data_IF_644093930082
#
_entry.id   IF_644093930082
#
_cell.length_a   1.000
_cell.length_b   1.000
_cell.length_c   1.000
_cell.angle_alpha   90.00
_cell.angle_beta   90.00
_cell.angle_gamma   90.00
#
_symmetry.space_group_name_H-M   'P 1'
#
loop_
_entity.id
_entity.type
_entity.pdbx_description
1 polymer ?
#
# COMPACT_ATOMS: atom_id res chain seq x y z
N UNK A 1 -21.72 -4.18 -16.63
CA UNK A 1 -22.29 -3.75 -15.27
C UNK A 1 -23.53 -3.09 -15.02
N UNK A 2 -23.92 -3.24 -13.70
CA UNK A 2 -24.95 -2.39 -13.26
C UNK A 2 -24.76 -1.33 -12.18
N UNK A 3 -25.44 -0.63 -11.88
CA UNK A 3 -25.37 0.79 -10.92
C UNK A 3 -25.61 0.05 -9.78
N UNK A 4 -24.88 0.32 -8.81
CA UNK A 4 -25.14 -0.60 -7.71
C UNK A 4 -25.16 -0.01 -6.34
N UNK A 5 -25.74 -0.47 -5.13
CA UNK A 5 -25.80 0.65 -3.71
C UNK A 5 -24.23 -0.20 -3.29
N UNK A 6 -23.73 0.83 -2.16
CA UNK A 6 -22.44 0.75 -1.66
C UNK A 6 -22.94 -1.31 -0.83
N UNK A 7 -24.25 -1.55 -0.13
CA UNK A 7 -24.06 -2.75 0.14
C UNK A 7 -23.89 -3.77 -0.75
N UNK A 8 -24.52 -3.68 -2.05
CA UNK A 8 -24.49 -4.29 -2.90
C UNK A 8 -23.09 -4.63 -3.38
N UNK A 9 -22.22 -3.52 -3.74
CA UNK A 9 -21.42 -3.54 -3.85
C UNK A 9 -20.42 -4.34 -2.78
N UNK A 10 -20.37 -4.07 -1.69
CA UNK A 10 -19.65 -5.06 -0.56
C UNK A 10 -20.08 -6.05 -0.80
N UNK A 11 -20.88 -6.71 -0.86
CA UNK A 11 -21.77 -8.07 -0.34
C UNK A 11 -21.70 -8.68 -2.01
N UNK A 12 -21.25 -8.21 -3.21
CA UNK A 12 -21.15 -9.13 -4.17
C UNK A 12 -19.50 -8.94 -4.51
N UNK A 13 -18.56 -8.51 -3.98
CA UNK A 13 -17.58 -8.35 -4.08
C UNK A 13 -17.33 -9.29 -3.57
N UNK A 14 -17.00 -9.49 -2.31
CA UNK A 14 -17.16 -10.49 -1.05
C UNK A 14 -17.80 -11.84 -1.53
N UNK A 15 -18.82 -11.94 -2.11
CA UNK A 15 -19.46 -13.32 -3.00
C UNK A 15 -18.44 -13.58 -4.26
N UNK A 16 -18.13 -12.59 -4.87
CA UNK A 16 -17.26 -13.01 -6.19
C UNK A 16 -15.23 -13.15 -5.79
N UNK A 17 -15.55 -12.88 -4.53
CA UNK A 17 -14.21 -13.48 -3.96
C UNK A 17 -14.04 -14.60 -3.30
N UNK A 18 -15.08 -14.84 -2.58
CA UNK A 18 -15.00 -16.39 -2.12
C UNK A 18 -15.04 -17.39 -3.46
N UNK A 19 -15.98 -17.15 -3.99
CA UNK A 19 -16.70 -18.12 -4.88
C UNK A 19 -15.77 -18.88 -5.72
N UNK A 20 -14.98 -17.69 -6.13
CA UNK A 20 -13.71 -17.64 -6.81
C UNK A 20 -12.16 -17.59 -6.46
N UNK A 21 -11.80 -17.67 -4.70
CA UNK A 21 -10.82 -17.73 -4.63
C UNK A 21 -9.80 -18.78 -4.63
N UNK A 22 -10.16 -19.89 -4.89
CA UNK A 22 -9.34 -21.17 -5.38
C UNK A 22 -8.85 -20.82 -6.65
N UNK A 23 -9.51 -20.25 -7.72
CA UNK A 23 -8.98 -19.71 -8.85
C UNK A 23 -7.88 -18.67 -8.98
N UNK A 24 -8.22 -17.65 -8.46
CA UNK A 24 -7.26 -16.38 -7.89
C UNK A 24 -6.21 -16.63 -7.08
N UNK A 25 -6.31 -17.43 -6.02
CA UNK A 25 -5.03 -18.10 -5.53
C UNK A 25 -4.33 -18.86 -6.53
N UNK A 26 -4.60 -19.82 -7.37
CA UNK A 26 -3.95 -20.39 -8.28
C UNK A 26 -3.37 -19.75 -9.29
N UNK A 27 -4.10 -19.00 -9.75
CA UNK A 27 -3.08 -17.58 -10.90
C UNK A 27 -2.60 -16.57 -9.74
N UNK A 28 -2.11 -16.10 -8.77
CA UNK A 28 -1.11 -15.40 -8.02
C UNK A 28 0.04 -16.48 -7.02
N UNK A 29 -0.67 -17.11 -6.63
CA UNK A 29 -0.03 -17.32 -5.00
C UNK A 29 1.55 -17.58 -5.09
N UNK A 30 2.52 -17.60 -6.58
CA UNK A 30 3.75 -17.55 -6.85
C UNK A 30 4.36 -15.91 -6.33
N UNK A 31 3.73 -15.19 -6.86
CA UNK A 31 3.89 -13.35 -7.02
C UNK A 31 3.61 -13.21 -5.49
N UNK A 32 2.80 -13.90 -4.74
CA UNK A 32 2.40 -13.65 -3.67
C UNK A 32 3.28 -14.42 -2.34
N UNK A 33 3.94 -15.56 -2.64
CA UNK A 33 5.31 -15.38 -2.12
C UNK A 33 6.44 -15.06 -2.10
N UNK A 34 6.61 -14.59 -3.23
CA UNK A 34 7.98 -13.51 -3.79
C UNK A 34 7.35 -12.32 -3.00
N UNK A 35 6.04 -11.77 -2.85
CA UNK A 35 5.95 -10.20 -1.97
C UNK A 35 5.96 -10.89 -0.68
N UNK A 36 5.67 -12.06 -0.61
CA UNK A 36 5.70 -12.55 1.35
C UNK A 36 7.15 -12.35 1.82
N UNK A 37 8.15 -12.91 1.31
CA UNK A 37 9.55 -13.02 1.39
C UNK A 37 10.43 -11.86 0.78
N UNK A 38 9.82 -10.98 0.47
CA UNK A 38 10.14 -9.27 0.24
C UNK A 38 9.78 -8.86 1.70
N UNK A 39 8.45 -8.84 2.21
CA UNK A 39 7.73 -8.34 3.24
C UNK A 39 8.62 -8.98 4.93
N UNK A 40 8.73 -10.65 4.49
CA UNK A 40 9.58 -11.29 5.87
C UNK A 40 11.21 -10.69 5.57
N UNK A 41 11.66 -10.29 4.94
CA UNK A 41 13.07 -10.08 4.92
C UNK A 41 12.57 -8.57 5.63
N UNK A 42 12.07 -7.30 5.65
CA UNK A 42 11.93 -6.22 5.03
C UNK A 42 11.16 -5.97 6.42
N UNK A 43 10.60 -7.10 7.28
CA UNK A 43 10.07 -7.31 8.68
C UNK A 43 11.19 -7.39 9.87
N UNK A 44 11.83 -8.54 9.21
CA UNK A 44 13.40 -8.92 9.89
C UNK A 44 13.82 -7.61 9.80
N UNK A 45 14.54 -6.97 8.51
CA UNK A 45 15.37 -6.17 8.83
C UNK A 45 15.20 -4.93 9.58
N UNK A 46 13.75 -4.49 9.95
CA UNK A 46 13.32 -3.62 10.43
C UNK A 46 13.22 -3.74 12.04
N UNK A 47 12.89 -4.85 11.97
CA UNK A 47 12.55 -5.64 13.88
C UNK A 47 14.20 -5.69 14.38
N UNK A 48 15.15 -5.69 13.95
CA UNK A 48 16.62 -6.02 14.16
C UNK A 48 17.11 -4.96 13.86
N UNK A 49 17.42 -3.88 13.04
CA UNK A 49 18.19 -2.88 12.86
C UNK A 49 17.50 -1.50 13.55
N UNK A 50 16.21 -1.26 13.12
CA UNK A 50 15.75 -0.24 13.68
C UNK A 50 15.99 0.09 15.56
N UNK A 51 15.67 -0.59 16.32
CA UNK A 51 16.33 -0.35 17.71
C UNK A 51 17.71 -0.71 17.69
N UNK A 52 18.66 -1.11 16.73
CA UNK A 52 19.78 -0.43 17.02
C UNK A 52 20.53 0.73 16.50
N UNK A 53 19.57 1.05 15.27
CA UNK A 53 19.50 2.94 14.61
C UNK A 53 19.38 3.53 15.92
N UNK A 54 18.42 3.25 16.50
CA UNK A 54 16.88 4.53 17.50
C UNK A 54 18.11 4.40 19.05
N UNK A 55 18.65 3.58 19.19
CA UNK A 55 19.81 3.55 20.16
C UNK A 55 20.88 4.20 19.67
N UNK A 56 21.74 4.14 18.72
CA UNK A 56 22.69 5.24 18.31
C UNK A 56 22.63 6.12 18.11
N UNK A 57 21.44 6.57 17.84
CA UNK A 57 20.77 8.13 17.48
C UNK A 57 20.64 8.76 18.95
N UNK A 58 19.89 7.67 19.55
CA UNK A 58 20.11 8.73 21.00
C UNK A 58 21.54 8.92 21.68
N UNK A 59 22.15 7.88 21.61
CA UNK A 59 23.73 8.38 22.34
C UNK A 59 24.39 9.15 22.07
N UNK A 60 24.24 9.73 20.49
CA UNK A 60 24.69 10.29 19.78
C UNK A 60 24.30 11.68 19.87
N UNK A 61 23.20 12.33 19.99
CA UNK A 61 22.33 13.45 20.73
C UNK A 61 22.89 13.74 21.80
N UNK A 62 23.13 12.99 22.64
CA UNK A 62 23.76 12.93 24.45
C UNK A 62 24.97 13.48 24.26
N UNK A 63 25.86 13.03 23.12
CA UNK A 63 27.07 12.89 23.11
C UNK A 63 27.79 14.17 22.38
N UNK A 64 26.63 15.32 21.63
CA UNK A 64 27.20 16.43 20.50
C UNK A 64 28.22 16.14 19.60
N UNK A 65 28.83 14.77 19.60
CA UNK A 65 30.37 14.97 18.86
C UNK A 65 29.62 14.20 17.49
N UNK A 66 30.33 14.28 15.97
CA UNK A 66 30.58 13.67 14.77
C UNK A 66 29.41 12.86 14.19
N UNK A 67 28.12 13.36 14.65
CA UNK A 67 26.56 12.81 14.44
C UNK A 67 26.64 12.31 12.74
N UNK A 68 27.27 12.88 12.07
CA UNK A 68 26.44 13.36 10.59
C UNK A 68 27.09 11.71 9.56
N UNK A 69 28.46 11.87 9.62
CA UNK A 69 29.28 11.50 8.85
C UNK A 69 29.37 10.07 9.08
N UNK A 70 29.92 9.25 10.33
CA UNK A 70 29.96 7.85 10.28
C UNK A 70 28.76 7.15 11.40
N UNK A 71 27.95 7.63 11.43
CA UNK A 71 26.29 7.08 11.58
C UNK A 71 25.70 6.95 10.19
N UNK A 72 25.34 7.65 9.45
CA UNK A 72 25.05 7.65 7.99
C UNK A 72 25.77 6.67 7.34
N UNK A 73 26.86 6.55 7.32
CA UNK A 73 27.64 5.61 6.69
C UNK A 73 27.19 4.16 6.63
N UNK A 74 27.14 3.92 8.12
CA UNK A 74 27.05 2.50 9.09
C UNK A 74 25.89 2.12 8.65
N UNK A 75 24.66 3.17 9.02
CA UNK A 75 23.33 2.72 8.28
C UNK A 75 22.57 3.05 6.89
N UNK A 76 23.62 3.83 6.32
CA UNK A 76 23.26 3.97 4.70
C UNK A 76 22.68 2.55 4.47
N UNK A 77 23.72 1.77 4.38
CA UNK A 77 23.49 0.19 3.71
C UNK A 77 22.35 -0.33 4.06
N UNK A 78 21.97 0.07 5.49
CA UNK A 78 20.64 -0.49 5.89
C UNK A 78 19.11 0.00 5.48
N UNK A 79 18.96 1.48 5.42
CA UNK A 79 18.33 2.15 5.11
C UNK A 79 18.35 2.45 3.44
N UNK A 80 18.56 1.79 2.55
CA UNK A 80 19.09 1.25 0.61
C UNK A 80 18.14 -0.31 1.13
N UNK A 81 18.81 -0.63 1.58
CA UNK A 81 18.18 -2.03 1.88
C UNK A 81 17.09 -2.27 2.11
N UNK A 82 16.42 -1.31 3.39
CA UNK A 82 15.01 -1.12 3.72
C UNK A 82 14.13 -0.75 2.38
N UNK A 83 14.43 0.27 1.80
CA UNK A 83 13.95 1.22 0.41
C UNK A 83 13.94 -0.09 -0.75
N UNK A 84 14.73 -0.77 -1.01
CA UNK A 84 14.99 -1.50 -1.69
C UNK A 84 14.15 -2.52 -1.59
N UNK A 85 14.32 -3.38 -0.60
CA UNK A 85 12.73 -4.66 -0.07
C UNK A 85 11.70 -3.75 -0.40
N UNK A 86 11.17 -2.52 0.28
CA UNK A 86 9.85 -1.66 0.12
C UNK A 86 9.25 -1.64 -1.07
N UNK A 87 10.68 -1.50 -2.03
CA UNK A 87 10.02 -0.73 -3.45
C UNK A 87 10.05 -2.39 -4.74
N UNK A 88 10.74 -3.22 -4.14
CA UNK A 88 10.32 -5.33 -4.60
C UNK A 88 9.25 -5.34 -3.86
N UNK A 89 8.84 -5.28 -2.76
CA UNK A 89 7.92 -5.66 -1.95
C UNK A 89 6.68 -4.99 -3.04
N UNK A 90 6.31 -3.78 -3.36
CA UNK A 90 5.76 -3.05 -3.99
C UNK A 90 4.98 -3.63 -5.68
N UNK A 91 6.71 -3.86 -6.26
CA UNK A 91 6.45 -4.39 -7.08
C UNK A 91 5.55 -5.96 -7.37
N UNK A 92 6.37 -6.43 -5.93
CA UNK A 92 6.04 -7.92 -6.55
C UNK A 92 4.08 -8.00 -6.14
N UNK A 93 3.73 -7.11 -5.10
CA UNK A 93 2.34 -6.78 -5.06
C UNK A 93 1.18 -6.45 -6.06
N UNK A 94 2.22 -5.55 -6.58
CA UNK A 94 1.31 -5.01 -7.89
C UNK A 94 1.69 -6.24 -9.01
N UNK A 95 2.23 -7.19 -9.34
CA UNK A 95 2.34 -7.90 -10.44
C UNK A 95 1.65 -9.38 -9.98
N UNK A 96 1.43 -9.29 -8.84
CA UNK A 96 0.66 -10.23 -8.53
C UNK A 96 -0.78 -9.91 -8.05
N UNK A 97 -1.44 -8.37 -7.76
CA UNK A 97 -2.77 -7.86 -8.23
C UNK A 97 -2.71 -8.02 -9.66
N UNK A 98 -1.83 -8.09 -10.56
CA UNK A 98 -2.36 -7.70 -12.09
C UNK A 98 -3.12 -9.22 -12.46
N UNK A 99 -2.45 -10.15 -11.86
CA UNK A 99 -3.01 -11.32 -12.13
C UNK A 99 -4.15 -11.57 -11.78
N UNK A 100 -4.48 -11.15 -10.90
CA UNK A 100 -5.98 -11.09 -10.54
C UNK A 100 -7.15 -10.02 -11.07
N UNK A 101 -6.45 -8.73 -11.17
CA UNK A 101 -7.34 -7.81 -12.11
C UNK A 101 -7.47 -8.40 -13.97
N UNK A 102 -6.24 -9.30 -13.98
CA UNK A 102 -6.62 -9.96 -15.31
C UNK A 102 -7.73 -10.50 -15.32
N UNK A 103 -7.98 -11.38 -14.13
CA UNK A 103 -9.69 -12.73 -14.01
C UNK A 103 -10.95 -11.57 -13.69
N UNK A 104 -9.95 -10.48 -12.93
CA UNK A 104 -11.73 -9.66 -12.99
C UNK A 104 -12.27 -8.75 -14.04
N UNK A 105 -11.05 -8.92 -15.53
CA UNK A 105 -11.03 -8.41 -16.75
C UNK A 105 -12.09 -9.65 -17.47
N UNK A 106 -11.47 -10.77 -17.42
CA UNK A 106 -12.36 -11.59 -17.84
C UNK A 106 -13.57 -11.74 -17.27
N UNK A 107 -14.02 -11.49 -16.10
CA UNK A 107 -15.40 -11.55 -15.45
C UNK A 107 -16.18 -10.49 -16.30
N UNK A 108 -15.44 -9.58 -16.55
CA UNK A 108 -16.10 -8.07 -17.08
C UNK A 108 -16.57 -8.17 -18.53
N UNK A 109 -15.61 -9.30 -19.48
CA UNK A 109 -16.54 -9.34 -20.44
C UNK A 109 -17.14 -10.74 -20.76
N UNK A 110 -16.60 -11.83 -20.17
CA UNK A 110 -17.76 -13.02 -19.87
C UNK A 110 -18.99 -13.24 -19.06
N UNK A 111 -18.90 -12.62 -17.68
CA UNK A 111 -19.67 -12.90 -16.68
C UNK A 111 -18.97 -14.06 -15.80
N UNK A 112 -17.94 -14.96 -16.11
CA UNK A 112 -17.53 -16.07 -15.21
C UNK A 112 -15.71 -15.67 -15.30
N UNK A 113 -15.40 -16.38 -14.10
CA UNK A 113 -13.85 -16.42 -14.24
C UNK A 113 -13.46 -18.17 -14.53
N UNK A 114 -12.51 -18.21 -15.24
CA UNK A 114 -12.21 -19.44 -15.88
C UNK A 114 -10.74 -19.80 -14.63
N UNK A 115 -10.92 -21.32 -14.87
CA UNK A 115 -9.71 -21.84 -14.20
C UNK A 115 -8.41 -21.45 -15.03
N UNK A 116 -7.39 -21.24 -14.72
CA UNK A 116 -5.63 -20.94 -15.42
C UNK A 116 -5.33 -22.24 -15.72
N UNK A 117 -5.30 -22.47 -17.14
CA UNK A 117 -4.34 -23.79 -17.51
C UNK A 117 -3.26 -23.77 -16.75
N UNK A 118 -2.55 -22.89 -16.09
CA UNK A 118 -1.00 -22.30 -16.14
C UNK A 118 -1.23 -21.65 -14.52
N UNK A 119 -0.19 -21.41 -14.27
CA UNK A 119 0.18 -20.50 -13.01
C UNK A 119 0.66 -19.13 -12.95
N UNK A 120 1.30 -19.17 -14.75
CA UNK A 120 1.34 -17.87 -15.55
C UNK A 120 0.51 -17.89 -16.28
N UNK A 121 -0.64 -17.16 -16.44
CA UNK A 121 -1.57 -16.90 -17.51
C UNK A 121 -1.31 -15.54 -17.87
N UNK A 122 -1.09 -14.88 -16.96
CA UNK A 122 -1.38 -12.88 -17.28
C UNK A 122 -0.07 -12.91 -18.42
N UNK A 123 -0.65 -11.91 -19.21
CA UNK A 123 0.39 -11.32 -20.02
C UNK A 123 1.30 -9.89 -19.40
N UNK A 124 2.86 -10.76 -19.96
CA UNK A 124 3.73 -9.93 -18.94
C UNK A 124 3.42 -7.93 -19.66
N UNK A 125 2.53 -8.32 -20.26
CA UNK A 125 1.89 -6.48 -20.65
C UNK A 125 0.97 -5.94 -19.58
N UNK A 126 0.40 -7.22 -18.72
CA UNK A 126 -0.42 -6.66 -18.36
C UNK A 126 -0.22 -6.33 -16.42
N UNK A 127 1.04 -7.19 -16.27
CA UNK A 127 1.90 -6.83 -15.27
C UNK A 127 2.77 -6.00 -15.40
N UNK A 128 3.31 -5.37 -16.23
CA UNK A 128 4.09 -3.72 -16.53
C UNK A 128 3.04 -3.08 -16.54
N UNK A 129 2.20 -2.78 -17.10
CA UNK A 129 1.28 -1.77 -17.11
C UNK A 129 0.87 -1.36 -15.33
N UNK A 130 0.63 -2.57 -14.52
CA UNK A 130 0.12 -2.57 -12.88
C UNK A 130 1.23 -1.93 -12.42
N UNK A 131 2.23 -2.47 -13.05
CA UNK A 131 3.51 -1.66 -12.08
C UNK A 131 3.31 -0.21 -12.31
N UNK A 132 3.91 0.05 -13.58
CA UNK A 132 3.31 1.20 -14.37
C UNK A 132 2.50 2.46 -13.13
N UNK A 133 1.43 1.43 -13.28
CA UNK A 133 0.26 2.36 -12.86
C UNK A 133 -0.13 2.77 -11.75
N UNK A 134 0.72 2.05 -10.38
CA UNK A 134 1.10 1.96 -9.45
C UNK A 134 2.18 2.90 -8.83
N UNK A 135 3.36 2.52 -9.84
CA UNK A 135 4.30 3.35 -9.66
C UNK A 135 4.07 5.00 -10.09
N UNK A 136 3.16 5.20 -10.95
CA UNK A 136 2.75 6.74 -11.54
C UNK A 136 1.79 7.47 -10.50
N UNK A 137 1.09 6.54 -9.77
CA UNK A 137 0.25 6.66 -8.46
C UNK A 137 1.04 7.02 -7.22
N UNK A 138 1.81 6.48 -6.99
CA UNK A 138 2.60 7.05 -5.57
C UNK A 138 3.59 7.90 -6.36
N UNK A 139 3.82 7.96 -7.40
CA UNK A 139 4.67 9.62 -7.68
C UNK A 139 3.71 10.59 -7.51
N UNK A 140 2.16 10.51 -8.01
CA UNK A 140 1.12 11.94 -7.75
C UNK A 140 1.24 12.24 -6.39
N UNK A 141 1.17 10.83 -5.25
CA UNK A 141 0.91 11.20 -3.84
C UNK A 141 1.74 11.41 -3.33
N UNK A 142 3.42 11.53 -3.76
CA UNK A 142 4.70 12.01 -3.20
C UNK A 142 4.69 13.17 -3.38
N UNK A 143 4.18 14.29 -4.22
CA UNK A 143 4.04 15.39 -4.64
C UNK A 143 3.96 16.31 -3.66
N UNK A 144 3.01 16.31 -3.01
CA UNK A 144 2.22 16.79 -1.65
C UNK A 144 3.00 16.70 -0.83
N UNK A 145 4.12 15.80 -0.41
CA UNK A 145 4.76 15.44 0.54
C UNK A 145 6.22 16.38 0.70
N UNK A 146 6.66 16.05 -0.47
CA UNK A 146 8.13 16.63 -1.26
C UNK A 146 7.65 18.40 -0.98
N UNK A 147 6.37 18.67 -1.54
CA UNK A 147 6.11 20.09 -1.84
C UNK A 147 6.06 20.51 -0.06
N UNK A 148 5.56 20.20 1.14
CA UNK A 148 5.94 20.05 2.19
C UNK A 148 7.20 19.98 3.05
N UNK A 149 7.71 19.22 2.94
CA UNK A 149 9.23 19.16 3.26
C UNK A 149 10.66 20.08 2.86
N UNK A 150 10.06 20.25 1.60
CA UNK A 150 10.76 21.89 0.77
C UNK A 150 10.65 22.91 1.70
N UNK A 151 9.14 23.30 1.83
CA UNK A 151 8.48 24.09 2.50
C UNK A 151 8.78 24.23 3.70
N UNK A 152 9.05 22.98 4.69
CA UNK A 152 9.61 23.46 6.04
C UNK A 152 11.23 23.32 5.88
N UNK A 153 11.91 22.92 4.77
CA UNK A 153 13.31 23.01 4.56
C UNK A 153 13.56 24.91 4.33
N UNK A 154 12.93 25.43 4.00
CA UNK A 154 12.82 26.81 3.36
C UNK A 154 12.94 27.43 5.25
N UNK A 155 11.78 27.52 5.66
CA UNK A 155 11.28 27.91 6.93
C UNK A 155 12.17 27.92 7.94
N UNK A 156 12.60 26.70 8.05
CA UNK A 156 14.02 26.67 8.59
C UNK A 156 15.02 27.61 8.57
N UNK A 157 15.46 27.23 7.00
CA UNK A 157 16.69 28.49 6.45
C UNK A 157 16.36 29.87 7.04
N UNK A 158 15.02 30.57 7.19
CA UNK A 158 14.51 31.88 7.25
C UNK A 158 14.75 32.09 8.39
N UNK A 159 14.67 30.80 9.79
CA UNK A 159 14.48 30.68 11.58
C UNK A 159 14.90 29.73 11.80
N UNK A 160 15.78 29.39 12.11
CA UNK A 160 16.05 28.29 12.71
C UNK A 160 15.18 27.69 13.96
N UNK A 161 15.13 28.69 14.98
CA UNK A 161 14.32 28.81 16.21
C UNK A 161 13.16 28.95 16.09
N UNK A 162 12.60 29.02 15.08
CA UNK A 162 11.01 28.97 14.73
C UNK A 162 10.29 27.43 14.63
N UNK A 163 11.38 26.40 14.26
CA UNK A 163 10.61 25.45 14.24
C UNK A 163 10.23 24.40 15.90
N UNK A 164 11.23 24.67 16.70
CA UNK A 164 11.36 24.35 18.05
C UNK A 164 10.20 24.83 18.79
N UNK A 165 9.94 26.41 18.42
CA UNK A 165 8.90 27.30 19.28
C UNK A 165 7.73 27.24 18.53
N UNK A 166 7.53 26.76 17.04
CA UNK A 166 6.39 26.66 16.49
C UNK A 166 5.74 24.60 16.57
N UNK A 167 6.09 23.98 17.19
CA UNK A 167 5.43 22.53 17.17
C UNK A 167 4.30 22.51 16.81
N UNK A 168 3.49 23.41 17.52
CA UNK A 168 2.19 23.43 17.05
C UNK A 168 1.75 23.45 15.67
N UNK A 169 2.60 24.29 15.15
CA UNK A 169 2.31 24.97 13.85
C UNK A 169 2.73 24.28 12.65
N UNK A 170 3.96 23.14 12.91
CA UNK A 170 4.32 22.15 11.94
C UNK A 170 3.59 20.92 12.27
N UNK A 171 2.71 20.46 13.37
CA UNK A 171 1.73 19.28 13.54
C UNK A 171 0.57 19.86 12.20
N UNK A 172 0.10 20.77 12.90
CA UNK A 172 -0.82 21.92 12.11
C UNK A 172 -0.70 21.35 10.10
N UNK A 173 0.06 21.67 10.09
CA UNK A 173 0.69 21.72 8.29
C UNK A 173 1.20 20.18 8.30
N UNK A 174 1.51 19.36 8.84
CA UNK A 174 1.12 18.21 8.86
C UNK A 174 -0.24 17.17 8.65
N UNK A 175 -0.95 17.81 9.35
CA UNK A 175 -2.27 17.00 9.30
C UNK A 175 -3.26 18.08 8.11
N UNK A 176 -2.58 19.16 7.64
CA UNK A 176 -3.34 19.90 6.10
C UNK A 176 -2.93 18.37 4.91
N UNK A 177 -1.32 18.30 5.14
CA UNK A 177 -0.63 17.19 4.18
C UNK A 177 -1.72 16.27 4.24
N UNK A 178 -1.76 15.65 5.31
CA UNK A 178 -2.52 14.09 5.51
C UNK A 178 -3.93 14.27 4.80
N UNK A 179 -4.99 15.42 5.15
CA UNK A 179 -6.25 15.47 4.54
C UNK A 179 -6.10 15.58 3.37
N UNK A 180 -4.70 16.19 2.78
CA UNK A 180 -4.75 16.36 0.83
C UNK A 180 -4.58 15.18 0.53
N UNK A 181 -3.68 13.90 1.44
CA UNK A 181 -3.34 12.98 1.15
C UNK A 181 -4.56 11.74 0.77
N UNK A 182 -5.21 12.09 2.06
CA UNK A 182 -6.70 11.66 2.14
C UNK A 182 -7.46 11.72 0.93
N UNK A 183 -7.82 12.84 0.97
CA UNK A 183 -8.57 13.29 -0.13
C UNK A 183 -8.71 13.06 -1.63
N UNK A 184 -7.11 12.58 -2.08
CA UNK A 184 -6.50 12.59 -3.31
C UNK A 184 -6.46 10.79 -3.79
N UNK A 185 -6.06 10.32 -2.40
CA UNK A 185 -5.92 8.74 -2.84
C UNK A 185 -7.69 8.10 -3.43
N UNK A 186 -8.88 8.46 -2.42
CA UNK A 186 -10.03 7.76 -3.43
C UNK A 186 -10.03 8.00 -5.14
N UNK A 187 -10.15 9.31 -5.76
CA UNK A 187 -10.24 9.78 -6.92
C UNK A 187 -9.05 8.55 -7.97
N UNK A 188 -7.45 8.98 -7.01
CA UNK A 188 -6.72 8.12 -7.79
C UNK A 188 -6.58 6.82 -8.02
N UNK A 189 -7.25 5.98 -6.81
CA UNK A 189 -7.42 4.80 -6.76
C UNK A 189 -8.82 4.01 -8.24
N UNK A 190 -9.99 5.55 -8.12
CA UNK A 190 -10.76 4.69 -9.37
C UNK A 190 -9.86 5.28 -10.76
N UNK A 191 -9.40 5.90 -10.45
CA UNK A 191 -8.47 6.67 -12.13
C UNK A 191 -7.51 5.32 -12.39
N UNK A 192 -6.53 4.88 -11.27
CA UNK A 192 -5.90 3.49 -11.40
C UNK A 192 -6.58 2.03 -11.80
N UNK A 193 -8.02 2.19 -11.44
CA UNK A 193 -8.73 0.87 -12.23
C UNK A 193 -9.14 1.10 -13.15
N UNK A 194 -9.64 2.24 -13.79
CA UNK A 194 -10.20 2.62 -15.11
C UNK A 194 -8.89 2.70 -15.97
N UNK A 195 -7.43 2.72 -15.73
CA UNK A 195 -6.57 2.64 -16.43
C UNK A 195 -5.99 1.48 -16.42
N UNK A 196 -6.14 0.59 -15.61
CA UNK A 196 -6.09 -1.03 -15.92
C UNK A 196 -7.07 -1.66 -16.38
N UNK A 197 -8.21 -1.35 -16.55
CA UNK A 197 -9.23 -2.26 -17.22
C UNK A 197 -9.43 -1.72 -18.53
N UNK A 198 -9.07 -0.27 -18.31
CA UNK A 198 -9.70 0.02 -20.17
C UNK A 198 -8.27 0.06 -20.99
N UNK A 199 -7.53 -0.82 -22.02
CA UNK A 199 -6.65 -0.98 -22.53
C UNK A 199 -7.01 -0.82 -23.93
N UNK A 200 -6.07 -0.23 -24.99
CA UNK A 200 -4.70 0.64 -24.61
C UNK A 200 -5.30 1.84 -24.07
N UNK A 201 -5.01 2.71 -23.10
CA UNK A 201 -4.45 3.89 -22.99
C UNK A 201 -3.39 4.45 -21.95
N UNK A 202 -2.90 5.64 -21.69
CA UNK A 202 -2.08 6.01 -20.76
C UNK A 202 -2.68 6.93 -20.21
N UNK A 203 -1.53 6.55 -18.96
CA UNK A 203 -1.79 7.13 -17.67
C UNK A 203 -2.56 8.47 -17.38
N UNK A 204 -1.70 9.42 -17.73
CA UNK A 204 -1.88 10.57 -17.70
C UNK A 204 -3.03 11.11 -18.68
N UNK A 205 -2.98 10.48 -20.03
CA UNK A 205 -4.55 10.78 -20.48
C UNK A 205 -6.09 10.43 -19.68
N UNK A 206 -5.85 9.40 -18.83
CA UNK A 206 -6.75 9.00 -18.26
C UNK A 206 -7.00 9.51 -17.26
N UNK A 207 -6.07 9.75 -16.13
CA UNK A 207 -5.87 10.41 -15.30
C UNK A 207 -6.36 11.65 -14.96
N UNK A 208 -6.61 12.39 -16.02
CA UNK A 208 -7.00 13.80 -16.66
C UNK A 208 -7.99 14.02 -16.98
N UNK A 209 -8.25 13.13 -18.10
CA UNK A 209 -10.20 12.76 -18.33
C UNK A 209 -10.86 12.26 -16.94
N UNK A 210 -10.36 11.55 -16.11
CA UNK A 210 -11.10 10.77 -15.17
C UNK A 210 -11.00 10.67 -13.61
N UNK A 211 -10.08 12.15 -13.48
CA UNK A 211 -10.13 12.73 -11.63
C UNK A 211 -11.00 13.60 -11.36
N UNK A 212 -11.56 14.24 -12.23
CA UNK A 212 -13.07 14.97 -12.55
C UNK A 212 -14.22 14.33 -12.11
N UNK A 213 -14.28 12.41 -12.66
CA UNK A 213 -15.04 12.00 -12.45
C UNK A 213 -15.17 10.84 -11.02
N UNK A 214 -13.79 11.01 -10.51
CA UNK A 214 -13.72 9.89 -9.25
C UNK A 214 -13.52 11.43 -7.98
N UNK A 215 -13.43 12.35 -8.40
CA UNK A 215 -13.94 13.34 -7.05
C UNK A 215 -15.00 13.78 -6.72
N UNK A 216 -16.15 14.15 -8.47
CA UNK A 216 -17.78 13.61 -8.59
C UNK A 216 -18.22 12.36 -7.30
N UNK A 217 -17.77 11.41 -7.42
CA UNK A 217 -18.05 9.95 -6.93
C UNK A 217 -17.21 9.82 -5.51
N UNK A 218 -16.32 10.75 -4.82
CA UNK A 218 -15.95 11.12 -4.02
C UNK A 218 -16.43 10.63 -2.58
N UNK A 219 -17.33 10.34 -2.17
CA UNK A 219 -18.25 10.06 -0.97
C UNK A 219 -18.55 8.44 -0.95
N UNK A 220 -18.95 8.19 -2.38
CA UNK A 220 -19.22 6.88 -2.83
C UNK A 220 -18.01 5.90 -2.65
N UNK A 221 -17.11 6.57 -3.18
CA UNK A 221 -15.26 6.08 -3.35
C UNK A 221 -15.17 5.81 -1.81
N UNK A 222 -14.79 6.99 -1.33
CA UNK A 222 -14.63 6.87 0.37
C UNK A 222 -15.55 5.89 1.09
N UNK A 223 -16.61 5.80 1.64
CA UNK A 223 -17.51 4.70 1.78
C UNK A 223 -17.27 3.11 1.78
N UNK A 224 -16.82 3.24 0.37
CA UNK A 224 -16.97 1.62 0.07
C UNK A 224 -15.05 1.46 0.54
N UNK A 225 -14.27 2.02 0.03
CA UNK A 225 -12.78 1.99 0.58
C UNK A 225 -12.80 2.09 2.12
N UNK A 226 -13.55 2.67 2.88
CA UNK A 226 -13.05 3.00 4.56
C UNK A 226 -13.67 1.43 5.03
N UNK A 227 -14.97 1.09 4.55
CA UNK A 227 -15.52 -0.10 4.93
C UNK A 227 -14.58 -1.28 4.50
N UNK A 228 -14.45 -1.65 3.51
CA UNK A 228 -12.75 -2.34 2.70
C UNK A 228 -11.68 -2.66 3.48
N UNK A 229 -11.08 -1.03 4.14
CA UNK A 229 -10.00 -0.74 4.46
C UNK A 229 -9.82 -1.37 6.28
N UNK A 230 -11.54 -0.92 6.94
CA UNK A 230 -11.99 -1.03 7.92
C UNK A 230 -11.64 -2.96 8.28
N UNK A 231 -12.40 -3.49 7.38
CA UNK A 231 -12.28 -5.09 7.27
C UNK A 231 -11.37 -5.72 7.39
N UNK A 232 -10.06 -5.23 6.17
CA UNK A 232 -8.67 -5.88 5.96
C UNK A 232 -8.20 -5.44 7.02
N UNK A 233 -8.02 -4.03 7.42
CA UNK A 233 -7.77 -4.16 9.22
C UNK A 233 -7.51 -4.69 10.13
N UNK A 234 -8.80 -4.82 10.80
CA UNK A 234 -9.54 -6.08 11.42
C UNK A 234 -8.66 -7.18 11.75
N UNK A 235 -9.03 -7.78 10.04
CA UNK A 235 -8.48 -9.26 10.31
C UNK A 235 -6.62 -9.07 9.77
N UNK A 236 -6.51 -7.83 9.67
CA UNK A 236 -4.69 -8.09 9.31
C UNK A 236 -4.29 -7.88 10.68
N UNK A 237 -4.50 -7.19 11.42
CA UNK A 237 -4.12 -6.84 13.18
C UNK A 237 -4.00 -8.39 13.58
N UNK A 238 -4.99 -9.13 13.61
CA UNK A 238 -5.57 -10.59 13.92
C UNK A 238 -4.12 -11.11 13.11
N UNK A 239 -4.32 -11.30 12.26
CA UNK A 239 -2.88 -12.25 11.57
C UNK A 239 -1.55 -11.91 11.77
N UNK A 240 -1.54 -10.61 11.69
CA UNK A 240 0.33 -9.75 12.08
C UNK A 240 0.46 -10.40 13.51
N UNK A 241 -0.86 -10.45 14.18
CA UNK A 241 -0.27 -10.50 15.73
C UNK A 241 0.88 -11.16 16.18
N UNK A 242 0.81 -12.60 15.69
CA UNK A 242 2.30 -13.08 16.15
C UNK A 242 3.84 -12.43 15.56
N UNK A 243 3.56 -11.76 14.67
CA UNK A 243 4.50 -10.89 13.76
C UNK A 243 5.31 -10.02 15.07
N UNK A 244 3.70 -8.85 15.27
CA UNK A 244 3.93 -8.52 16.23
C UNK A 244 4.54 -8.50 17.59
N UNK A 245 4.16 -9.50 17.93
CA UNK A 245 5.03 -10.06 19.26
C UNK A 245 6.20 -10.47 18.95
N UNK A 246 6.70 -11.16 18.17
CA UNK A 246 7.88 -11.27 17.93
C UNK A 246 8.65 -10.05 17.52
N UNK A 247 8.17 -8.60 17.13
CA UNK A 247 8.89 -7.61 16.64
C UNK A 247 9.12 -6.78 18.18
N UNK A 248 7.97 -6.83 18.97
CA UNK A 248 8.28 -6.62 20.46
C UNK A 248 8.99 -7.17 21.31
N UNK A 249 9.05 -8.69 21.43
CA UNK A 249 10.05 -9.14 22.13
C UNK A 249 11.64 -8.68 21.95
N UNK A 250 12.02 -8.72 20.21
CA UNK A 250 13.16 -8.22 19.46
C UNK A 250 13.75 -6.75 20.05
N UNK A 251 12.71 -6.22 20.20
CA UNK A 251 13.00 -4.70 20.76
C UNK A 251 13.23 -4.35 22.74
N UNK A 252 12.21 -5.64 23.08
CA UNK A 252 12.74 -5.77 24.65
C UNK A 252 14.03 -6.15 24.76
N UNK A 253 14.08 -7.10 23.93
CA UNK A 253 16.08 -7.62 24.05
C UNK A 253 16.90 -6.62 23.93
N UNK A 254 16.76 -6.04 22.84
CA UNK A 254 17.65 -5.03 22.49
C UNK A 254 17.71 -3.91 23.56
N UNK A 255 16.60 -3.69 24.09
CA UNK A 255 16.33 -2.87 25.44
C UNK A 255 17.19 -3.04 26.90
N UNK A 256 17.25 -4.71 27.00
CA UNK A 256 17.76 -5.47 28.02
C UNK A 256 19.27 -5.15 27.68
N UNK A 257 19.96 -5.28 26.88
CA UNK A 257 21.43 -5.11 26.25
C UNK A 257 21.64 -3.80 26.64
N UNK A 258 21.07 -3.09 26.77
CA UNK A 258 21.58 -1.58 26.78
C UNK A 258 21.77 -1.61 28.81
N UNK A 259 20.45 -1.94 29.31
CA UNK A 259 20.82 -2.18 31.03
C UNK A 259 21.64 -2.96 31.29
N UNK A 260 22.05 -3.42 30.36
CA UNK A 260 23.23 -4.51 31.06
C UNK A 260 23.13 -6.07 31.39
N UNK A 261 21.86 -6.77 30.50
CA UNK A 261 21.78 -7.99 30.39
C UNK A 261 22.11 -8.66 29.26
N UNK A 262 23.16 -9.96 29.63
CA UNK A 262 24.12 -10.51 29.01
C UNK A 262 23.63 -11.69 27.95
N UNK A 263 22.03 -11.18 28.27
CA UNK A 263 21.44 -12.83 27.51
C UNK A 263 21.35 -12.63 26.01
N UNK A 264 21.01 -11.75 25.72
CA UNK A 264 20.38 -10.81 24.32
C UNK A 264 19.52 -12.08 23.49
N UNK A 265 19.33 -12.09 22.58
CA UNK A 265 18.58 -12.68 21.61
C UNK A 265 19.08 -14.04 21.62
N UNK A 266 18.56 -14.93 21.64
CA UNK A 266 18.89 -16.49 21.07
C UNK A 266 18.92 -16.49 19.51
N UNK A 267 19.80 -16.88 19.03
CA UNK A 267 20.38 -17.02 17.51
C UNK A 267 19.23 -17.75 16.27
N UNK A 268 17.99 -18.70 16.69
CA UNK A 268 17.36 -18.54 15.94
C UNK A 268 16.07 -17.74 15.69
N UNK A 269 15.85 -16.74 16.55
CA UNK A 269 14.97 -15.57 16.62
C UNK A 269 14.97 -15.24 15.04
N UNK A 270 16.01 -15.00 14.55
CA UNK A 270 15.93 -13.82 13.24
C UNK A 270 14.93 -14.82 12.16
N UNK A 271 15.55 -15.95 12.26
CA UNK A 271 14.93 -17.01 11.56
C UNK A 271 13.69 -17.37 11.81
N UNK A 272 12.96 -17.36 12.96
CA UNK A 272 12.02 -17.14 13.38
C UNK A 272 10.96 -16.05 13.07
N UNK A 273 11.73 -14.98 13.02
CA UNK A 273 10.89 -13.49 12.40
C UNK A 273 10.64 -13.20 11.11
N UNK A 274 11.41 -13.88 10.84
CA UNK A 274 11.27 -14.24 9.07
C UNK A 274 10.42 -15.04 8.38
N UNK A 275 10.09 -15.94 9.30
CA UNK A 275 9.67 -17.24 8.58
C UNK A 275 8.33 -16.92 8.88
N UNK A 276 7.87 -16.03 10.35
CA UNK A 276 6.49 -15.04 10.90
C UNK A 276 6.03 -14.35 9.84
N UNK A 277 6.83 -13.43 9.73
CA UNK A 277 6.50 -12.47 8.96
C UNK A 277 5.84 -12.69 7.66
N UNK A 278 7.07 -13.53 7.01
CA UNK A 278 6.79 -14.23 5.35
C UNK A 278 5.18 -14.47 5.82
N UNK A 279 4.96 -15.45 6.40
CA UNK A 279 3.54 -16.89 6.78
C UNK A 279 2.48 -15.69 6.59
N UNK A 280 2.35 -14.58 7.94
CA UNK A 280 1.59 -13.63 7.87
C UNK A 280 1.16 -12.54 6.88
N UNK A 281 2.57 -12.03 6.18
CA UNK A 281 2.63 -11.13 5.02
C UNK A 281 1.97 -12.00 3.89
N UNK A 282 1.89 -13.51 3.73
CA UNK A 282 1.31 -14.21 2.52
C UNK A 282 0.03 -14.29 2.84
N UNK A 283 -0.46 -14.71 4.24
CA UNK A 283 -1.91 -14.37 4.41
C UNK A 283 -2.60 -13.27 3.91
N UNK A 284 -1.95 -12.20 4.77
CA UNK A 284 -2.65 -10.90 4.31
C UNK A 284 -2.70 -10.10 3.07
N UNK A 285 -1.94 -11.15 2.12
CA UNK A 285 -2.08 -10.71 1.46
C UNK A 285 -3.52 -11.15 0.47
N UNK A 286 -3.88 -12.53 0.47
CA UNK A 286 -4.76 -12.48 0.07
C UNK A 286 -6.30 -11.61 0.90
N UNK A 287 -5.87 -11.34 1.95
CA UNK A 287 -7.04 -10.84 3.24
C UNK A 287 -7.55 -9.62 1.94
N UNK A 288 -5.86 -9.11 1.73
CA UNK A 288 -6.30 -7.19 1.25
C UNK A 288 -6.59 -7.61 -0.14
N UNK A 289 -6.21 -8.61 -0.97
CA UNK A 289 -6.99 -8.46 -2.07
C UNK A 289 -8.24 -8.76 -2.33
N UNK A 290 -8.93 -8.86 -1.42
CA UNK A 290 -11.02 -8.28 -1.62
C UNK A 290 -11.42 -7.15 -1.26
N UNK A 291 -10.35 -6.04 -1.19
CA UNK A 291 -10.41 -4.73 -1.21
C UNK A 291 -10.42 -4.63 -3.21
N UNK A 292 -9.52 -5.27 -3.81
CA UNK A 292 -9.64 -4.80 -5.15
C UNK A 292 -10.59 -5.32 -5.64
N UNK A 293 -11.28 -6.38 -5.34
CA UNK A 293 -12.61 -6.82 -5.72
C UNK A 293 -13.43 -5.57 -5.51
N UNK A 294 -13.74 -4.92 -4.46
CA UNK A 294 -14.51 -4.16 -3.88
C UNK A 294 -14.23 -2.57 -4.97
N UNK A 295 -13.02 -2.68 -5.22
CA UNK A 295 -12.61 -1.33 -6.05
C UNK A 295 -13.09 -1.68 -7.49
N UNK A 296 -13.12 -3.28 -8.04
CA UNK A 296 -13.63 -3.36 -9.52
C UNK A 296 -15.30 -3.18 -9.55
N UNK A 297 -15.69 -3.41 -8.75
CA UNK A 297 -17.09 -3.34 -8.50
C UNK A 297 -17.74 -1.87 -8.14
N UNK A 298 -17.04 -1.08 -7.68
CA UNK A 298 -17.27 0.32 -7.50
C UNK A 298 -16.65 0.91 -8.69
N UNK A 299 -15.87 0.55 -9.37
CA UNK A 299 -15.53 1.22 -11.03
C UNK A 299 -17.01 0.83 -11.42
N UNK A 300 -17.12 -0.35 -11.85
CA UNK A 300 -17.94 -0.49 -12.65
C UNK A 300 -19.36 0.20 -12.39
N UNK A 301 -19.86 0.03 -11.04
CA UNK A 301 -20.58 1.19 -10.62
C UNK A 301 -20.74 2.60 -11.26
N UNK A 302 -19.61 3.05 -11.17
CA UNK A 302 -19.73 4.88 -11.20
C UNK A 302 -19.54 4.54 -12.98
N UNK A 303 -18.94 3.82 -13.44
CA UNK A 303 -19.22 3.74 -15.18
C UNK A 303 -20.50 3.73 -15.42
N UNK A 304 -21.63 2.87 -15.18
CA UNK A 304 -22.47 3.24 -15.29
C UNK A 304 -23.80 4.12 -15.41
N UNK A 305 -23.12 4.67 -13.57
CA UNK A 305 -24.00 5.70 -13.78
C UNK A 305 -23.91 7.13 -14.67
N UNK A 306 -22.75 6.89 -14.54
CA UNK A 306 -21.57 8.20 -16.17
C UNK A 306 -22.52 8.08 -16.94
N UNK A 307 -22.46 6.69 -17.83
CA UNK A 307 -23.43 6.63 -18.91
C UNK A 307 -24.23 6.66 -18.95
N UNK A 308 -25.43 6.46 -18.14
CA UNK A 308 -26.41 6.64 -18.06
C UNK A 308 -27.24 8.44 -17.92
N UNK A 309 -26.11 9.03 -17.13
CA UNK A 309 -26.58 10.04 -16.89
C UNK A 309 -26.05 11.30 -18.53
N UNK A 310 -25.02 10.56 -19.59
CA UNK A 310 -24.59 11.06 -20.34
C UNK A 310 -25.97 10.86 -21.01
N UNK A 311 -26.47 9.53 -21.49
CA UNK A 311 -27.80 8.85 -22.32
C UNK A 311 -28.90 10.31 -21.68
N UNK A 312 -29.46 10.34 -20.35
CA UNK A 312 -29.89 11.94 -19.97
C UNK A 312 -30.28 13.28 -20.38
N UNK A 313 -29.18 13.48 -20.56
CA UNK A 313 -28.24 14.28 -21.56
C UNK A 313 -28.78 14.29 -23.07
N UNK A 314 -28.37 13.38 -23.79
CA UNK A 314 -28.45 13.68 -24.44
C UNK A 314 -30.03 13.50 -25.16
N UNK A 315 -31.20 12.62 -24.65
CA UNK A 315 -32.54 12.84 -24.71
C UNK A 315 -33.30 14.43 -24.25
N UNK A 316 -32.59 14.96 -23.50
CA UNK A 316 -32.79 16.77 -23.26
C UNK A 316 -32.32 17.72 -24.23
N UNK A 317 -31.47 17.16 -25.00
CA UNK A 317 -30.98 17.95 -26.46
C UNK A 317 -32.11 17.61 -27.56
#
# INVERSE_FOLDING_TARGET
MKARSYRSILAEGYRLYNENFRKLFKTSWILAIVYALCCGALGTLTAIKIPELTLALTHQLTSMQGFFAETAKTYALTIFGIIGLLLLAIAAMSMASATILNKLKEHKDTGTISTPPHWLTTSPAMMGRSLKGVFLTILVLIIPMVLFAVLMAIAESVSPQAIMSHLTTFFAALCVVCIILFILVHPLMYVLMKYLMEAPCKYWKTLRASFGCGMRHWGSLFLVFFLSMLFVQLLGLIIMLPAHILNYANQQAHAGLLIGDPLGMPSYMTALTFATFTLCCFIEFYVSQVMLVHNYYIYGSIETKELEREKQKQNIR
#
